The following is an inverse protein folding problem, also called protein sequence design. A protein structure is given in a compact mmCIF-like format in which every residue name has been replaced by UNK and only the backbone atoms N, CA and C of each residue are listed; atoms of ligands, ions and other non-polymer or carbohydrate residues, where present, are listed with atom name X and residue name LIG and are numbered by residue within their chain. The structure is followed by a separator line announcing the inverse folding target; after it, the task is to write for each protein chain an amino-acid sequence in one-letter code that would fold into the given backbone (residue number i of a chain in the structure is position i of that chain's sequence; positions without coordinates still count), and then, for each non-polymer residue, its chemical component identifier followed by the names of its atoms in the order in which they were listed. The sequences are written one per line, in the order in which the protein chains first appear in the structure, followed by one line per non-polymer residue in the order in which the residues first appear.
data_IF_123886456224
#
_entry.id   IF_123886456224
#
_cell.length_a   1.000
_cell.length_b   1.000
_cell.length_c   1.000
_cell.angle_alpha   90.00
_cell.angle_beta   90.00
_cell.angle_gamma   90.00
#
_symmetry.space_group_name_H-M   'P 1'
#
loop_
_entity.id
_entity.type
_entity.pdbx_description
1 polymer ?
#
# COMPACT_ATOMS: atom_id res chain seq x y z
N UNK A 1 9.16 -6.96 -5.49
CA UNK A 1 8.18 -6.70 -4.47
C UNK A 1 8.11 -7.05 -3.27
N UNK A 2 9.24 -8.19 -2.90
CA UNK A 2 9.78 -8.29 -1.20
C UNK A 2 10.02 -6.93 -0.34
N UNK A 3 10.78 -6.05 -0.74
CA UNK A 3 11.26 -4.63 -0.30
C UNK A 3 9.48 -3.70 -0.35
N UNK A 4 9.06 -3.88 -1.19
CA UNK A 4 7.76 -2.81 -1.24
C UNK A 4 7.15 -3.44 0.00
N UNK A 5 6.96 -4.80 -0.17
CA UNK A 5 5.79 -5.51 1.22
C UNK A 5 6.29 -5.45 3.29
N UNK A 6 7.67 -5.53 2.36
CA UNK A 6 8.54 -5.02 3.97
C UNK A 6 8.33 -3.52 4.04
N UNK A 7 8.29 -2.45 3.45
CA UNK A 7 8.19 -1.12 4.38
C UNK A 7 6.78 -0.71 3.92
N UNK A 8 5.67 -2.02 3.53
CA UNK A 8 4.61 -1.14 3.90
C UNK A 8 4.49 -1.81 5.12
N UNK A 9 4.64 -3.25 5.47
CA UNK A 9 4.71 -4.04 6.51
C UNK A 9 4.98 -3.03 7.57
N UNK A 10 6.25 -2.47 7.47
CA UNK A 10 6.88 -1.85 8.53
C UNK A 10 5.99 -0.37 9.27
N UNK A 11 5.62 0.44 8.13
CA UNK A 11 4.72 1.33 8.43
C UNK A 11 3.33 0.79 8.87
N UNK A 12 3.12 -0.33 8.34
CA UNK A 12 1.27 -0.98 9.01
C UNK A 12 1.81 -1.13 10.80
N UNK A 13 2.43 -1.74 10.93
CA UNK A 13 3.41 -2.31 12.25
C UNK A 13 3.50 -1.14 13.00
N UNK A 14 3.98 -0.19 12.53
CA UNK A 14 4.13 1.42 13.54
C UNK A 14 3.38 2.14 13.72
N UNK A 15 2.02 2.05 12.95
CA UNK A 15 0.79 2.41 12.94
C UNK A 15 -0.39 1.59 13.50
N UNK A 16 -0.23 0.34 13.90
CA UNK A 16 -1.26 -0.51 14.74
C UNK A 16 -0.80 -0.85 16.05
N UNK A 17 0.52 -1.17 16.04
CA UNK A 17 1.60 -1.26 16.74
C UNK A 17 1.21 -3.04 17.64
N UNK A 18 0.51 -3.56 16.43
CA UNK A 18 0.41 -4.76 16.82
C UNK A 18 0.36 -6.13 15.17
N UNK A 19 0.23 -7.20 15.20
CA UNK A 19 0.86 -8.07 14.49
C UNK A 19 -0.26 -7.66 13.31
N UNK A 20 0.40 -7.41 12.14
CA UNK A 20 0.22 -7.11 10.72
C UNK A 20 -0.25 -8.14 9.84
N UNK A 21 -1.07 -8.01 9.03
CA UNK A 21 -1.21 -9.19 7.41
C UNK A 21 -0.89 -8.25 6.26
N UNK A 22 -0.68 -9.25 5.28
CA UNK A 22 -0.99 -8.81 4.18
C UNK A 22 -1.95 -9.19 3.60
N UNK A 23 -2.93 -8.57 2.97
CA UNK A 23 -4.34 -8.55 3.07
C UNK A 23 -4.80 -8.93 1.30
N UNK A 24 -4.40 -7.95 0.76
CA UNK A 24 -4.28 -8.31 -1.03
C UNK A 24 -2.92 -6.89 -1.20
N UNK A 25 -2.21 -6.92 -2.40
CA UNK A 25 -1.58 -5.88 -3.37
C UNK A 25 -2.75 -5.59 -4.74
N UNK A 26 -2.95 -4.22 -4.56
CA UNK A 26 -3.11 -3.69 -5.48
C UNK A 26 -2.23 -3.40 -6.81
N UNK A 27 -2.91 -2.73 -8.12
CA UNK A 27 -2.09 -3.07 -9.09
C UNK A 27 -0.74 -2.45 -8.39
N UNK A 28 0.15 -3.15 -9.32
CA UNK A 28 1.53 -3.04 -9.30
C UNK A 28 2.02 -2.48 -10.38
N UNK A 29 2.21 -0.46 -10.64
CA UNK A 29 2.57 -0.44 -11.89
C UNK A 29 3.94 -0.20 -11.86
N UNK A 30 4.73 -0.51 -12.99
CA UNK A 30 5.85 -0.33 -13.17
C UNK A 30 6.18 0.79 -14.59
N UNK A 31 6.64 1.90 -14.01
CA UNK A 31 6.74 3.15 -14.64
C UNK A 31 8.20 3.04 -15.66
N UNK A 32 8.86 2.95 -14.86
CA UNK A 32 10.65 2.88 -15.92
C UNK A 32 11.07 1.70 -15.43
N UNK A 33 11.97 1.09 -16.35
CA UNK A 33 13.08 -0.18 -16.02
C UNK A 33 14.26 0.62 -14.71
N UNK A 34 14.36 -0.40 -13.71
CA UNK A 34 15.18 0.04 -12.87
C UNK A 34 17.19 -0.71 -13.52
N UNK A 35 17.92 -0.68 -13.94
CA UNK A 35 18.96 -1.00 -14.33
C UNK A 35 19.92 -1.84 -13.34
N UNK A 36 20.79 -2.37 -13.87
CA UNK A 36 21.81 -3.06 -13.04
C UNK A 36 22.90 -2.00 -12.45
N UNK A 37 22.56 -1.98 -10.93
CA UNK A 37 24.40 -0.51 -10.66
C UNK A 37 23.43 0.59 -10.17
N UNK A 38 21.97 0.29 -10.41
CA UNK A 38 21.25 1.79 -9.59
C UNK A 38 21.20 1.04 -8.08
N UNK A 39 21.41 2.43 -7.18
CA UNK A 39 20.23 2.08 -5.84
C UNK A 39 18.74 2.42 -5.93
N UNK A 40 18.55 2.10 -5.39
CA UNK A 40 16.41 1.72 -4.91
C UNK A 40 16.08 2.63 -3.63
N UNK A 41 15.38 3.41 -3.41
CA UNK A 41 14.65 3.96 -2.75
C UNK A 41 13.32 3.61 -2.03
N UNK A 42 12.75 2.66 -1.15
CA UNK A 42 11.39 2.47 -1.31
C UNK A 42 10.95 2.96 -0.49
N UNK A 43 10.01 3.85 -0.32
CA UNK A 43 8.81 4.80 0.42
C UNK A 43 7.68 3.83 0.84
N UNK A 44 7.46 4.12 1.92
CA UNK A 44 5.73 3.51 2.58
C UNK A 44 5.18 4.82 2.85
N UNK A 45 3.99 4.49 2.63
CA UNK A 45 2.62 6.13 3.24
C UNK A 45 1.49 5.56 3.26
N UNK A 46 1.14 5.35 4.26
CA UNK A 46 -0.25 5.25 4.70
C UNK A 46 -1.17 6.13 4.13
N UNK A 47 -2.16 5.62 3.22
CA UNK A 47 -2.83 6.42 2.61
C UNK A 47 -4.70 6.45 2.80
N UNK A 48 -4.73 5.57 3.25
CA UNK A 48 -6.35 5.46 4.11
C UNK A 48 -6.14 4.19 5.37
N UNK A 49 -6.88 4.39 5.99
CA UNK A 49 -7.77 3.51 6.88
C UNK A 49 -9.17 3.30 6.86
N UNK A 50 -9.52 2.30 6.89
CA UNK A 50 -10.85 1.76 7.16
C UNK A 50 -11.12 1.28 8.54
N UNK A 51 -11.97 1.07 9.54
CA UNK A 51 -12.24 0.51 10.45
C UNK A 51 -10.76 -0.67 11.01
N UNK A 52 -10.65 -1.47 10.12
CA UNK A 52 -9.90 -3.11 10.07
C UNK A 52 -9.10 -2.84 9.11
N UNK A 53 -8.70 -2.52 8.30
CA UNK A 53 -7.44 -2.27 7.24
C UNK A 53 -6.71 -0.60 7.35
N UNK A 54 -5.89 -1.28 6.46
CA UNK A 54 -5.06 -0.05 6.27
C UNK A 54 -4.61 0.06 4.66
N UNK A 55 -4.63 1.10 3.61
CA UNK A 55 -3.88 1.17 2.52
C UNK A 55 -2.53 1.74 2.61
N UNK A 56 -1.70 1.39 2.23
CA UNK A 56 -0.31 1.81 2.33
C UNK A 56 0.03 1.89 0.71
N UNK A 57 0.82 3.21 0.36
CA UNK A 57 0.89 3.60 -0.93
C UNK A 57 3.29 2.92 -1.01
N UNK A 58 3.45 1.88 -1.73
CA UNK A 58 4.70 1.81 -2.12
C UNK A 58 5.16 2.44 -3.46
N UNK A 59 6.30 3.29 -2.61
CA UNK A 59 6.64 3.81 -3.74
C UNK A 59 8.85 3.21 -4.53
N UNK A 60 8.63 3.01 -5.36
CA UNK A 60 10.22 2.80 -5.39
C UNK A 60 10.27 4.29 -6.72
N UNK A 61 11.59 4.71 -6.09
CA UNK A 61 12.77 5.57 -6.71
C UNK A 61 13.59 5.00 -7.24
N UNK A 62 14.36 4.93 -8.16
CA UNK A 62 16.07 4.41 -8.20
C UNK A 62 16.74 6.04 -9.18
N UNK A 63 17.97 5.75 -8.34
CA UNK A 63 19.01 6.37 -9.35
C UNK A 63 19.88 5.83 -9.52
N UNK A 64 20.90 6.44 -10.58
CA UNK A 64 22.46 5.54 -10.96
C UNK A 64 23.11 6.47 -9.72
N UNK A 65 24.33 5.32 -9.66
CA UNK A 65 25.39 5.38 -9.16
C UNK A 65 26.54 6.64 -9.89
N UNK A 66 26.72 6.63 -10.81
CA UNK A 66 27.78 6.50 -11.74
C UNK A 66 27.63 7.19 -12.78
N UNK A 67 26.58 7.89 -13.16
CA UNK A 67 26.25 8.54 -14.14
C UNK A 67 25.80 10.30 -13.37
N UNK A 68 26.58 10.90 -14.29
CA UNK A 68 27.32 12.56 -13.42
C UNK A 68 25.57 13.45 -12.83
N UNK A 69 24.47 12.73 -13.48
CA UNK A 69 23.15 13.03 -13.63
C UNK A 69 22.57 12.26 -12.79
N UNK A 70 22.69 12.33 -11.42
CA UNK A 70 22.19 11.69 -10.12
C UNK A 70 20.58 12.04 -9.93
N UNK A 71 19.89 11.90 -11.03
CA UNK A 71 18.59 11.97 -11.07
C UNK A 71 17.91 10.72 -10.93
N UNK A 72 17.33 11.13 -9.08
CA UNK A 72 16.23 9.85 -9.10
C UNK A 72 14.69 9.91 -9.46
N UNK A 73 14.44 9.31 -10.39
CA UNK A 73 12.97 8.30 -10.61
C UNK A 73 12.06 7.46 -10.49
N UNK A 74 10.71 7.52 -9.71
CA UNK A 74 9.91 6.69 -10.22
C UNK A 74 10.06 5.21 -10.98
N UNK A 75 10.14 4.24 -10.67
CA UNK A 75 10.63 3.06 -11.27
C UNK A 75 8.96 2.30 -10.72
N UNK A 76 8.65 2.27 -9.69
CA UNK A 76 7.43 1.64 -9.42
C UNK A 76 6.34 2.01 -8.21
N UNK A 77 5.64 1.96 -8.48
CA UNK A 77 4.36 2.26 -7.46
C UNK A 77 3.35 1.14 -7.65
N UNK A 78 2.91 0.96 -5.93
CA UNK A 78 1.84 0.04 -5.78
C UNK A 78 0.78 0.19 -4.21
N UNK A 79 -0.27 -0.31 -4.19
CA UNK A 79 -0.96 0.05 -2.83
C UNK A 79 -1.16 -1.82 -2.33
N UNK A 80 -0.48 -1.54 -0.94
CA UNK A 80 -0.55 -2.91 0.23
C UNK A 80 -2.12 -2.61 0.94
N UNK A 81 -3.15 -3.71 0.95
CA UNK A 81 -3.77 -3.79 2.02
C UNK A 81 -3.56 -4.42 2.56
N UNK A 82 -3.30 -3.62 4.29
CA UNK A 82 -2.87 -4.73 5.52
C UNK A 82 -4.41 -4.56 6.31
N UNK A 83 -4.07 -5.54 7.43
CA UNK A 83 -5.07 -6.24 8.28
C UNK A 83 -4.52 -5.75 9.63
N UNK A 84 -4.68 -5.32 10.77
CA UNK A 84 -4.19 -5.16 12.11
C UNK A 84 -5.09 -6.90 13.10
N UNK A 85 -4.18 -7.47 13.58
CA UNK A 85 -4.97 -8.76 14.01
C UNK A 85 -4.47 -9.12 15.85
N UNK A 86 -5.25 -9.07 16.13
CA UNK A 86 -4.92 -9.81 17.82
C UNK A 86 -3.88 -10.80 18.26
N UNK A 87 -4.03 -11.53 19.11
CA UNK A 87 -3.29 -12.88 19.96
C UNK A 87 -3.86 -14.03 18.94
N UNK A 88 -5.06 -13.93 19.04
CA UNK A 88 -5.83 -15.18 18.25
C UNK A 88 -6.14 -15.11 16.72
N UNK A 89 -5.22 -13.85 16.11
CA UNK A 89 -5.49 -13.54 14.50
C UNK A 89 -7.14 -13.09 13.99
N UNK A 90 -7.86 -12.44 15.12
CA UNK A 90 -9.07 -11.82 14.80
C UNK A 90 -8.69 -10.44 14.77
N UNK A 91 -9.27 -9.43 13.30
CA UNK A 91 -9.18 -8.53 12.92
C UNK A 91 -9.42 -7.22 13.81
N UNK A 92 -8.19 -6.41 14.21
CA UNK A 92 -8.59 -5.54 15.63
C UNK A 92 -9.22 -4.31 14.70
N UNK A 93 -9.30 -3.43 15.23
CA UNK A 93 -9.96 -1.70 14.81
C UNK A 93 -8.42 -1.27 14.57
N UNK A 94 -8.25 -0.88 13.84
CA UNK A 94 -7.04 0.76 13.09
C UNK A 94 -7.48 2.01 13.61
N UNK A 95 -6.35 2.69 14.39
CA UNK A 95 -5.75 3.62 14.75
C UNK A 95 -6.51 4.82 13.19
N UNK A 96 -7.18 5.63 13.80
CA UNK A 96 -7.34 6.84 12.20
C UNK A 96 -6.10 7.40 12.51
N UNK A 97 -6.51 7.76 10.85
CA UNK A 97 -5.05 8.20 9.97
C UNK A 97 -5.37 9.84 10.36
N UNK A 98 -4.48 10.77 11.05
CA UNK A 98 -4.49 12.20 11.10
C UNK A 98 -4.20 12.74 9.79
N UNK A 99 -5.21 13.72 9.30
CA UNK A 99 -5.06 14.37 7.84
C UNK A 99 -4.54 15.70 7.84
N UNK A 100 -3.97 15.94 7.40
CA UNK A 100 -2.93 17.53 7.87
C UNK A 100 -3.06 17.98 6.26
N UNK A 101 -3.41 19.34 5.54
CA UNK A 101 -3.47 19.68 4.67
C UNK A 101 -4.09 19.42 3.41
N UNK A 102 -4.24 19.70 2.03
CA UNK A 102 -5.18 19.19 0.99
C UNK A 102 -4.89 18.05 0.23
N UNK A 103 -3.33 17.96 0.37
CA UNK A 103 -2.73 16.95 -0.52
C UNK A 103 -3.01 15.27 0.25
N UNK A 104 -2.66 15.61 1.70
CA UNK A 104 -3.21 14.52 2.23
C UNK A 104 -4.69 14.16 2.57
N UNK A 105 -5.65 14.93 2.41
CA UNK A 105 -6.77 14.66 2.51
C UNK A 105 -7.72 14.36 0.96
N UNK A 106 -6.67 14.43 -0.27
CA UNK A 106 -7.34 14.01 -1.78
C UNK A 106 -6.65 12.76 -1.72
N UNK A 107 -5.26 12.32 -0.92
CA UNK A 107 -4.58 10.76 -1.67
C UNK A 107 -5.51 10.36 -0.62
N UNK A 108 -6.48 10.33 0.59
CA UNK A 108 -7.24 10.02 1.91
C UNK A 108 -8.71 9.57 0.90
N UNK A 109 -9.48 10.60 0.65
CA UNK A 109 -10.47 9.97 -0.83
C UNK A 109 -9.99 9.22 -1.76
N UNK A 110 -8.37 8.88 -2.44
CA UNK A 110 -8.55 8.38 -3.39
C UNK A 110 -8.27 6.96 -2.75
N UNK A 111 -7.18 6.93 -1.70
CA UNK A 111 -7.64 5.74 -0.85
C UNK A 111 -8.70 5.07 -0.74
N UNK A 112 -9.76 6.10 -0.14
CA UNK A 112 -11.36 5.30 0.44
C UNK A 112 -11.60 5.20 -1.14
N UNK A 113 -11.83 5.41 -2.43
CA UNK A 113 -12.61 5.03 -3.43
C UNK A 113 -11.50 3.88 -4.10
N UNK A 114 -10.36 3.88 -3.91
CA UNK A 114 -9.75 2.45 -4.28
C UNK A 114 -10.45 1.09 -3.19
N UNK A 115 -10.60 1.64 -1.78
CA UNK A 115 -10.85 0.27 -0.86
C UNK A 115 -12.48 0.39 -1.10
N UNK A 116 -13.61 1.23 -1.78
CA UNK A 116 -14.66 0.79 -2.01
C UNK A 116 -14.80 0.21 -3.91
N UNK A 117 -14.23 0.12 -4.40
CA UNK A 117 -13.82 -0.55 -5.33
C UNK A 117 -13.81 -1.77 -5.38
N UNK A 118 -12.45 -2.27 -4.29
CA UNK A 118 -11.73 -3.09 -4.38
C UNK A 118 -13.33 -3.85 -3.42
N UNK A 119 -14.18 -3.63 -2.59
CA UNK A 119 -14.67 -3.83 -1.75
C UNK A 119 -15.76 -4.03 -2.38
N UNK A 120 -16.50 -3.43 -3.33
CA UNK A 120 -17.58 -4.17 -4.43
C UNK A 120 -16.77 -5.46 -5.24
N UNK A 121 -16.05 -5.34 -5.85
CA UNK A 121 -15.35 -6.23 -6.90
C UNK A 121 -15.34 -7.61 -5.54
N UNK A 122 -14.83 -7.90 -4.26
CA UNK A 122 -15.27 -8.65 -3.77
C UNK A 122 -16.53 -9.58 -3.44
N UNK A 123 -17.67 -8.70 -3.27
CA UNK A 123 -18.62 -8.79 -3.15
C UNK A 123 -19.35 -9.35 -3.90
N UNK A 124 -18.72 -9.18 -5.16
CA UNK A 124 -19.67 -9.61 -6.71
C UNK A 124 -18.93 -10.72 -6.58
N UNK A 125 -17.53 -10.97 -6.34
CA UNK A 125 -17.02 -12.48 -7.05
C UNK A 125 -17.38 -13.26 -5.63
N UNK A 126 -17.93 -13.19 -4.77
CA UNK A 126 -18.55 -13.80 -3.44
C UNK A 126 -19.91 -14.12 -3.88
N UNK A 127 -20.64 -13.72 -4.68
CA UNK A 127 -22.20 -13.97 -5.13
C UNK A 127 -22.14 -15.22 -6.11
N UNK A 128 -23.26 -16.01 -5.37
CA UNK A 128 -23.35 -17.66 -5.92
C UNK A 128 -23.33 -17.36 -7.11
N UNK A 129 -22.61 -18.40 -8.42
CA UNK A 129 -22.99 -18.20 -9.49
C UNK A 129 -24.53 -18.74 -9.64
N UNK A 130 -25.65 -17.92 -10.43
CA UNK A 130 -26.58 -18.36 -10.26
C UNK A 130 -26.73 -19.25 -11.23
N UNK A 131 -26.79 -20.51 -10.86
CA UNK A 131 -26.82 -21.77 -11.86
C UNK A 131 -28.26 -21.61 -12.43
N UNK A 132 -27.93 -22.04 -14.01
CA UNK A 132 -28.80 -21.95 -14.64
C UNK A 132 -28.91 -23.41 -14.83
#
# INVERSE_FOLDING_TARGET
MKLMDEVAGIVAARHCNTKIVTASVEAINFHRKIKKGCVVTVTGRLTFVSNRSMEIEALVDAASLVDDEKVSYRAVSAFFTYISLDKDNKPLPVPLLKIEGEEEQRRFEEGKARYLQNKAKRLADRAPAVTQ
#
